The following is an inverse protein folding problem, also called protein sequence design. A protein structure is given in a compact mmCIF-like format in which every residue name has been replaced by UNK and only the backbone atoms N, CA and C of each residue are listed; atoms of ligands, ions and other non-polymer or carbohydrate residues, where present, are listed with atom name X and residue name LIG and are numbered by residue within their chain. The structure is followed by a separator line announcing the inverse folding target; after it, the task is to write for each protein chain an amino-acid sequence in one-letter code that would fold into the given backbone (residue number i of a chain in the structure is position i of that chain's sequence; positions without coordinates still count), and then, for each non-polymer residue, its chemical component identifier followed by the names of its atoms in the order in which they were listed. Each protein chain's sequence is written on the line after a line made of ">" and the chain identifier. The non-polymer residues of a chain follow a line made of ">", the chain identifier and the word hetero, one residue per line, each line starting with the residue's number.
data_IF_325780663261
#
_entry.id   IF_325780663261
#
_cell.length_a   1.000
_cell.length_b   1.000
_cell.length_c   1.000
_cell.angle_alpha   90.00
_cell.angle_beta   90.00
_cell.angle_gamma   90.00
#
_symmetry.space_group_name_H-M   'P 1'
#
loop_
_entity.id
_entity.type
_entity.pdbx_description
1 polymer ?
#
# COMPACT_ATOMS: atom_id res chain seq x y z
N UNK A 1 17.40 -0.96 -1.61
CA UNK A 1 18.96 -0.94 -1.14
C UNK A 1 19.44 0.77 -1.19
N UNK A 2 19.22 1.48 -2.47
CA UNK A 2 20.07 2.76 -2.54
C UNK A 2 18.59 2.30 -3.86
N UNK A 3 18.65 4.44 -3.57
CA UNK A 3 17.68 5.18 -5.09
C UNK A 3 19.02 6.59 -5.35
N UNK A 4 19.00 6.15 -6.51
CA UNK A 4 20.23 7.69 -7.32
C UNK A 4 19.19 8.28 -8.07
N UNK A 5 19.04 9.51 -7.67
CA UNK A 5 18.42 10.75 -8.19
C UNK A 5 19.28 11.37 -9.13
N UNK A 6 20.72 11.17 -8.96
CA UNK A 6 21.75 12.50 -9.42
C UNK A 6 21.42 12.53 -10.86
N UNK A 7 21.08 11.68 -11.72
CA UNK A 7 20.75 11.77 -13.34
C UNK A 7 19.35 12.47 -13.71
N UNK A 8 18.69 12.08 -12.81
CA UNK A 8 17.60 13.27 -12.96
C UNK A 8 17.49 14.39 -12.73
N UNK A 9 17.90 14.44 -11.62
CA UNK A 9 18.29 16.13 -11.28
C UNK A 9 18.76 16.77 -11.98
N UNK A 10 19.89 16.25 -12.69
CA UNK A 10 20.71 16.60 -14.03
C UNK A 10 20.27 16.90 -15.80
N UNK A 11 19.03 16.31 -15.46
CA UNK A 11 18.33 16.70 -16.81
C UNK A 11 17.34 18.23 -16.81
N UNK A 12 17.60 18.49 -17.40
CA UNK A 12 17.16 20.26 -18.41
C UNK A 12 15.10 19.75 -17.85
N UNK A 13 14.98 20.97 -16.68
CA UNK A 13 13.51 21.10 -17.03
C UNK A 13 12.98 20.43 -15.78
N UNK A 14 14.03 19.68 -15.02
CA UNK A 14 14.09 18.75 -13.71
C UNK A 14 14.14 19.43 -12.61
N UNK A 15 12.83 19.61 -11.71
CA UNK A 15 13.56 20.90 -10.57
C UNK A 15 13.55 20.05 -8.79
N UNK A 16 12.94 18.72 -8.59
CA UNK A 16 13.17 18.14 -8.01
C UNK A 16 12.66 16.73 -8.00
N UNK A 17 13.14 15.92 -7.43
CA UNK A 17 13.26 14.38 -7.20
C UNK A 17 13.25 14.12 -5.65
N UNK A 18 11.82 13.66 -5.45
CA UNK A 18 11.25 13.37 -3.60
C UNK A 18 11.73 12.13 -3.64
N UNK A 19 12.22 11.72 -2.59
CA UNK A 19 11.74 9.70 -1.87
C UNK A 19 11.09 10.33 -0.53
N UNK A 20 11.41 8.83 0.33
CA UNK A 20 10.73 8.75 1.44
C UNK A 20 12.05 9.80 2.72
N UNK A 21 13.10 9.83 2.10
CA UNK A 21 14.11 10.58 3.07
C UNK A 21 13.50 12.58 3.06
N UNK A 22 12.94 12.89 2.03
CA UNK A 22 12.76 14.17 2.33
C UNK A 22 11.28 13.91 2.76
N UNK A 23 10.47 13.28 3.19
CA UNK A 23 8.71 12.88 3.68
C UNK A 23 8.57 12.64 4.95
N UNK A 24 10.01 11.52 5.02
CA UNK A 24 10.01 11.83 6.60
C UNK A 24 9.98 12.60 7.99
N UNK A 25 10.75 13.61 7.45
CA UNK A 25 11.21 14.91 8.57
C UNK A 25 9.37 15.64 8.56
N UNK A 26 8.67 15.41 7.85
CA UNK A 26 7.48 16.12 7.85
C UNK A 26 6.22 15.49 8.35
N UNK A 27 6.75 13.47 8.88
CA UNK A 27 5.35 12.80 8.95
C UNK A 27 4.57 12.40 8.39
N UNK A 28 5.13 12.55 6.64
CA UNK A 28 4.14 12.72 5.51
C UNK A 28 4.67 11.06 4.90
N UNK A 29 5.71 10.27 4.97
CA UNK A 29 6.47 9.00 4.40
C UNK A 29 5.06 8.13 4.81
N UNK A 30 4.41 8.28 5.59
CA UNK A 30 3.44 7.40 5.44
C UNK A 30 2.12 8.11 5.53
N UNK A 31 1.03 7.99 5.25
CA UNK A 31 -0.55 8.50 5.17
C UNK A 31 -1.53 7.83 5.89
N UNK A 32 -2.27 7.99 6.77
CA UNK A 32 -3.72 7.59 7.28
C UNK A 32 -4.74 6.91 5.91
N UNK A 33 -5.35 6.09 6.58
CA UNK A 33 -6.37 5.34 5.48
C UNK A 33 -7.35 5.79 5.82
N UNK A 34 -8.78 5.53 5.07
CA UNK A 34 -9.86 5.06 5.76
C UNK A 34 -10.20 3.93 6.46
N UNK A 35 -9.22 3.05 6.47
CA UNK A 35 -9.66 1.63 7.03
C UNK A 35 -8.54 1.59 8.30
N UNK A 36 -8.58 2.73 8.55
CA UNK A 36 -7.71 3.10 10.12
C UNK A 36 -5.93 2.59 10.25
N UNK A 37 -5.26 1.94 8.98
CA UNK A 37 -4.91 1.60 9.11
C UNK A 37 -3.62 2.71 8.45
N UNK A 38 -2.45 2.50 7.93
CA UNK A 38 -1.22 3.70 7.62
C UNK A 38 -0.54 3.13 5.92
N UNK A 39 -0.78 4.01 5.05
CA UNK A 39 -0.05 3.07 3.99
C UNK A 39 1.35 3.74 3.16
N UNK A 40 2.38 3.32 2.90
CA UNK A 40 3.60 4.56 2.71
C UNK A 40 3.33 5.05 1.38
N UNK A 41 3.54 6.55 1.28
CA UNK A 41 3.13 7.57 0.51
C UNK A 41 4.58 7.44 -0.84
N UNK A 42 5.46 7.58 -0.26
CA UNK A 42 6.83 6.70 -0.79
C UNK A 42 7.59 6.03 -0.23
N UNK A 43 7.92 4.95 -0.88
CA UNK A 43 8.68 3.55 -0.33
C UNK A 43 8.91 3.63 0.43
N UNK A 44 9.02 3.42 1.82
CA UNK A 44 10.62 3.48 3.47
C UNK A 44 10.75 1.94 3.21
N UNK A 45 12.32 2.10 2.92
CA UNK A 45 13.33 1.05 3.28
C UNK A 45 12.92 -0.81 2.71
N UNK A 46 11.33 -0.76 1.92
CA UNK A 46 11.06 -1.92 1.24
C UNK A 46 9.71 -1.43 -0.03
N UNK A 47 9.53 -1.98 -0.91
CA UNK A 47 8.57 -1.99 -1.66
C UNK A 47 7.52 -3.34 -1.08
N UNK A 48 5.85 -3.35 -1.04
CA UNK A 48 5.17 -4.43 -0.52
C UNK A 48 4.03 -4.66 -1.84
N UNK A 49 4.50 -3.75 -3.03
CA UNK A 49 3.51 -4.39 -4.09
C UNK A 49 4.16 -4.06 -5.28
N UNK A 50 3.89 -4.62 -6.50
CA UNK A 50 4.50 -3.88 -7.68
C UNK A 50 3.85 -2.96 -8.03
N UNK A 51 4.50 -1.54 -9.04
CA UNK A 51 4.14 -0.28 -8.92
C UNK A 51 3.95 0.29 -7.79
N UNK A 52 4.12 0.49 -6.99
CA UNK A 52 4.39 0.93 -5.72
C UNK A 52 5.31 2.39 -6.08
N UNK A 53 4.83 3.30 -5.24
CA UNK A 53 5.68 5.02 -5.72
C UNK A 53 6.68 5.01 -4.68
N UNK A 54 7.73 4.98 -5.03
CA UNK A 54 9.48 5.02 -4.35
C UNK A 54 9.97 6.23 -5.08
N UNK A 55 9.55 7.09 -5.73
CA UNK A 55 10.28 8.31 -6.24
C UNK A 55 9.19 9.36 -7.11
N UNK A 56 9.31 10.78 -6.53
CA UNK A 56 8.76 11.87 -7.16
C UNK A 56 9.50 12.91 -7.91
N UNK A 57 9.04 12.78 -8.86
CA UNK A 57 9.16 13.54 -10.00
C UNK A 57 8.97 15.21 -10.24
N UNK A 58 9.70 16.47 -10.13
CA UNK A 58 8.52 17.19 -10.61
C UNK A 58 10.05 18.16 -11.59
N UNK A 59 8.76 18.39 -12.35
CA UNK A 59 9.51 18.72 -13.67
C UNK A 59 8.58 20.16 -14.47
N UNK A 60 8.93 20.98 -15.52
CA UNK A 60 8.39 22.08 -16.31
C UNK A 60 7.09 21.19 -16.96
N UNK A 61 7.25 19.88 -17.05
CA UNK A 61 6.14 19.16 -18.19
C UNK A 61 6.07 17.64 -17.95
N UNK A 62 4.88 16.95 -18.28
CA UNK A 62 5.07 15.65 -18.38
C UNK A 62 5.59 14.74 -19.47
N UNK A 63 6.59 15.48 -20.21
CA UNK A 63 7.70 15.07 -20.98
C UNK A 63 9.11 14.63 -20.47
N UNK A 64 9.41 15.87 -19.73
CA UNK A 64 10.43 16.34 -19.12
C UNK A 64 10.46 15.32 -17.54
N UNK A 65 9.05 15.32 -16.54
CA UNK A 65 9.32 14.35 -15.78
C UNK A 65 8.89 12.64 -16.21
N UNK A 66 8.22 12.32 -17.25
CA UNK A 66 8.93 11.15 -17.70
C UNK A 66 10.23 10.34 -17.83
N UNK A 67 11.42 11.15 -18.83
CA UNK A 67 12.37 11.60 -19.18
C UNK A 67 13.31 11.22 -17.42
N UNK A 68 13.00 12.44 -16.64
CA UNK A 68 13.44 12.10 -15.17
C UNK A 68 12.99 10.97 -14.82
N UNK A 69 11.82 10.41 -14.35
CA UNK A 69 11.63 8.87 -14.27
C UNK A 69 12.28 8.10 -14.67
N UNK A 70 12.83 7.91 -15.87
CA UNK A 70 13.37 6.82 -16.52
C UNK A 70 14.81 6.78 -16.08
N UNK A 71 15.53 7.88 -15.51
CA UNK A 71 16.83 8.54 -15.23
C UNK A 71 17.01 8.52 -13.57
N UNK A 72 16.03 7.78 -12.86
CA UNK A 72 16.12 7.40 -11.60
C UNK A 72 16.34 5.99 -11.17
N UNK A 73 17.75 5.85 -10.79
CA UNK A 73 17.80 4.67 -10.68
C UNK A 73 17.49 3.91 -9.11
N UNK A 74 16.94 2.39 -9.10
CA UNK A 74 16.86 2.13 -7.76
C UNK A 74 16.98 0.61 -7.37
N UNK A 75 17.86 0.04 -6.52
CA UNK A 75 18.66 -1.04 -6.44
C UNK A 75 18.08 -1.43 -5.56
N UNK A 76 17.22 -3.21 -5.84
CA UNK A 76 16.60 -4.00 -4.58
C UNK A 76 17.07 -4.76 -4.24
N UNK A 77 16.51 -5.61 -2.84
CA UNK A 77 17.16 -6.44 -2.82
C UNK A 77 15.92 -7.69 -2.56
N UNK A 78 15.67 -8.58 -3.72
CA UNK A 78 14.08 -9.37 -3.52
C UNK A 78 14.06 -10.43 -2.30
N UNK A 79 13.43 -9.94 -1.92
CA UNK A 79 12.27 -10.73 -0.63
C UNK A 79 11.50 -11.95 -1.55
N UNK A 80 11.18 -12.73 -0.61
CA UNK A 80 9.62 -13.80 -0.62
C UNK A 80 8.58 -12.65 -1.26
N UNK A 81 7.61 -13.32 -2.06
CA UNK A 81 6.46 -12.71 -2.89
C UNK A 81 5.67 -13.54 -2.17
N UNK A 82 4.50 -12.78 -1.41
CA UNK A 82 3.10 -13.55 -0.71
C UNK A 82 1.80 -12.72 -1.81
N UNK A 83 1.38 -13.73 -2.64
CA UNK A 83 0.36 -13.23 -3.51
C UNK A 83 -0.78 -13.95 -3.02
N UNK A 84 -1.02 -15.40 -2.15
CA UNK A 84 -1.92 -16.27 -1.91
C UNK A 84 -2.44 -16.42 -0.66
N UNK A 85 -3.61 -15.43 -0.46
CA UNK A 85 -4.20 -15.13 0.92
C UNK A 85 -4.24 -16.43 1.92
N UNK A 86 -4.41 -17.54 0.97
CA UNK A 86 -4.85 -18.45 2.23
C UNK A 86 -3.51 -19.50 2.30
N UNK A 87 -2.67 -18.67 1.80
CA UNK A 87 -0.93 -19.52 2.40
C UNK A 87 -0.73 -18.17 3.87
N UNK A 88 -1.23 -16.56 3.28
CA UNK A 88 -0.50 -15.47 4.28
C UNK A 88 -0.36 -15.83 5.62
N UNK A 89 -1.66 -16.53 6.55
CA UNK A 89 -1.29 -16.92 7.89
C UNK A 89 -0.57 -18.21 8.15
N UNK A 90 0.31 -18.87 7.09
CA UNK A 90 0.89 -20.15 7.63
C UNK A 90 2.33 -19.95 8.29
N UNK A 91 2.53 -21.08 8.72
CA UNK A 91 4.22 -20.76 9.38
C UNK A 91 4.94 -20.55 8.40
N UNK A 92 5.65 -19.68 8.68
CA UNK A 92 6.93 -19.45 7.52
C UNK A 92 6.37 -18.29 7.07
N UNK A 93 5.18 -18.05 6.81
CA UNK A 93 4.78 -16.88 5.92
C UNK A 93 5.85 -15.87 5.56
N UNK A 94 5.88 -14.97 4.56
CA UNK A 94 6.81 -13.80 4.95
C UNK A 94 6.16 -12.62 5.12
N UNK A 95 6.71 -12.14 6.34
CA UNK A 95 6.20 -11.22 7.13
C UNK A 95 6.23 -9.75 6.34
N UNK A 96 4.74 -9.33 5.91
CA UNK A 96 4.81 -8.03 4.84
C UNK A 96 5.07 -6.59 5.87
N UNK A 97 4.55 -6.19 6.91
CA UNK A 97 3.96 -5.43 7.21
C UNK A 97 5.16 -5.21 8.88
N UNK A 98 6.44 -4.72 8.63
CA UNK A 98 7.26 -5.13 9.64
C UNK A 98 7.06 -3.84 10.28
N UNK A 99 6.65 -2.83 9.89
CA UNK A 99 6.27 -1.62 10.86
C UNK A 99 5.14 -1.86 11.84
N UNK A 100 4.59 -2.93 11.76
CA UNK A 100 3.37 -3.31 12.96
C UNK A 100 3.70 -4.84 13.25
N UNK A 101 4.88 -5.53 12.70
CA UNK A 101 4.71 -6.74 13.29
C UNK A 101 4.68 -7.58 14.46
N UNK A 102 4.91 -6.60 15.57
CA UNK A 102 4.47 -6.52 17.13
C UNK A 102 3.14 -6.48 17.38
N UNK A 103 2.43 -5.79 16.50
CA UNK A 103 0.94 -5.11 17.36
C UNK A 103 0.32 -6.37 17.32
N UNK A 104 -0.24 -6.44 18.00
CA UNK A 104 -1.36 -7.84 18.65
C UNK A 104 -2.97 -7.00 18.54
N UNK A 105 -2.61 -5.49 18.31
CA UNK A 105 -4.10 -5.30 17.94
C UNK A 105 -3.95 -4.46 16.65
N UNK A 106 -5.26 -4.66 16.12
CA UNK A 106 -5.08 -3.21 15.07
C UNK A 106 -6.69 -2.17 14.81
N UNK A 107 -7.12 -1.50 13.97
CA UNK A 107 -7.76 -0.59 14.33
C UNK A 107 -9.39 -1.37 14.27
N UNK A 108 -9.60 -2.90 13.79
CA UNK A 108 -10.53 -3.33 14.23
C UNK A 108 -10.42 -4.72 15.02
N UNK A 109 -9.62 -4.32 16.26
CA UNK A 109 -9.75 -5.56 16.66
C UNK A 109 -7.87 -6.48 16.80
N UNK A 110 -8.40 -7.63 17.57
CA UNK A 110 -6.98 -8.26 18.06
C UNK A 110 -6.29 -9.34 16.10
N UNK A 111 -5.29 -9.20 16.50
CA UNK A 111 -4.24 -9.75 15.39
C UNK A 111 -4.10 -11.01 15.97
N UNK A 112 -3.90 -12.18 15.31
CA UNK A 112 -3.50 -12.76 14.95
C UNK A 112 -2.51 -13.70 14.67
N UNK A 113 -1.83 -13.29 13.13
CA UNK A 113 -0.91 -13.65 13.00
C UNK A 113 -0.42 -11.92 12.07
N UNK A 114 0.95 -12.03 11.71
CA UNK A 114 1.62 -10.67 11.44
C UNK A 114 0.84 -10.34 9.94
N UNK A 115 0.26 -11.20 9.44
CA UNK A 115 -0.39 -10.87 8.04
C UNK A 115 -1.74 -10.40 7.80
N UNK A 116 -2.28 -11.09 9.15
CA UNK A 116 -4.10 -10.81 9.85
C UNK A 116 -4.10 -9.83 9.82
N UNK A 117 -5.08 -9.13 9.17
CA UNK A 117 -5.23 -7.63 9.67
C UNK A 117 -6.77 -7.34 10.36
N UNK A 118 -7.20 -8.19 10.31
CA UNK A 118 -8.93 -8.32 11.02
C UNK A 118 -9.68 -9.56 11.33
N UNK A 119 -10.42 -9.51 11.88
CA UNK A 119 -11.68 -10.76 12.02
C UNK A 119 -12.66 -9.92 12.42
N UNK A 120 -14.20 -10.14 11.50
CA UNK A 120 -15.32 -9.20 11.69
C UNK A 120 -16.12 -10.55 11.46
N UNK A 121 -17.26 -10.55 12.37
CA UNK A 121 -18.37 -11.75 12.65
C UNK A 121 -19.70 -10.91 13.12
N UNK A 122 -20.94 -11.42 12.52
CA UNK A 122 -22.18 -10.68 12.99
C UNK A 122 -22.95 -11.79 11.94
N UNK A 123 -23.84 -11.49 13.17
CA UNK A 123 -25.01 -12.84 13.53
C UNK A 123 -25.15 -13.36 14.89
N UNK A 124 -25.91 -14.68 14.42
CA UNK A 124 -26.07 -15.73 15.81
C UNK A 124 -25.59 -16.55 15.30
N UNK A 125 -24.41 -17.17 15.74
CA UNK A 125 -23.61 -17.95 15.92
C UNK A 125 -24.38 -19.07 16.05
N UNK A 126 -24.58 -19.58 17.32
CA UNK A 126 -25.00 -20.41 17.72
C UNK A 126 -26.53 -21.15 17.11
N UNK A 127 -27.15 -20.24 16.91
CA UNK A 127 -28.36 -20.41 16.32
C UNK A 127 -28.13 -20.91 14.70
N UNK A 128 -26.95 -19.92 14.60
CA UNK A 128 -26.84 -20.76 12.74
C UNK A 128 -26.25 -21.82 12.80
N UNK A 129 -25.47 -22.62 13.48
CA UNK A 129 -24.73 -23.68 14.22
C UNK A 129 -25.98 -24.72 14.40
N UNK A 130 -26.83 -24.73 14.63
CA UNK A 130 -27.86 -25.06 15.36
C UNK A 130 -29.06 -25.64 13.88
N UNK A 131 -29.46 -25.33 13.45
CA UNK A 131 -29.94 -24.73 12.20
C UNK A 131 -29.26 -26.06 11.17
N UNK A 132 -27.80 -25.80 10.88
CA UNK A 132 -26.95 -26.93 9.74
C UNK A 132 -27.06 -27.80 10.19
N UNK A 133 -26.74 -28.01 11.69
CA UNK A 133 -26.56 -29.74 12.36
C UNK A 133 -27.90 -30.34 11.91
N UNK A 134 -29.12 -29.87 12.17
CA UNK A 134 -30.39 -30.80 11.68
C UNK A 134 -31.42 -30.33 10.45
N UNK A 135 -30.50 -29.57 9.73
CA UNK A 135 -31.06 -29.98 8.62
C UNK A 135 -31.06 -30.79 7.27
N UNK A 136 -31.98 -31.47 6.89
CA UNK A 136 -32.33 -32.43 6.11
C UNK A 136 -31.40 -32.26 4.72
N UNK A 137 -30.70 -30.90 4.27
CA UNK A 137 -30.00 -31.22 3.71
C UNK A 137 -29.09 -30.01 3.42
N UNK A 138 -27.56 -29.74 3.64
CA UNK A 138 -26.49 -28.88 3.69
C UNK A 138 -25.94 -28.82 2.32
N UNK A 139 -25.82 -27.56 1.92
CA UNK A 139 -25.37 -27.37 0.41
C UNK A 139 -24.15 -26.27 0.63
N UNK A 140 -22.83 -26.93 0.79
CA UNK A 140 -21.63 -26.06 1.06
C UNK A 140 -20.77 -25.80 -0.60
N UNK A 141 -20.53 -24.42 -0.97
CA UNK A 141 -19.37 -24.42 -1.92
C UNK A 141 -18.78 -23.09 -1.55
N UNK A 142 -17.44 -23.31 -2.54
CA UNK A 142 -16.58 -22.18 -2.18
C UNK A 142 -16.22 -21.33 -2.84
N UNK A 143 -16.92 -20.07 -3.32
CA UNK A 143 -17.07 -19.13 -4.12
C UNK A 143 -15.99 -18.27 -4.00
N UNK A 144 -15.07 -17.90 -5.11
CA UNK A 144 -13.90 -16.80 -5.28
C UNK A 144 -14.55 -16.02 -6.11
N UNK A 145 -14.94 -14.66 -5.42
CA UNK A 145 -15.13 -13.39 -6.18
C UNK A 145 -13.89 -12.63 -6.42
N UNK A 146 -13.38 -12.91 -7.58
CA UNK A 146 -11.99 -12.61 -8.10
C UNK A 146 -11.70 -11.04 -8.08
N UNK A 147 -10.21 -10.72 -7.98
CA UNK A 147 -9.83 -8.99 -8.33
C UNK A 147 -10.34 -8.37 -9.14
N UNK A 148 -11.09 -7.46 -9.54
CA UNK A 148 -11.21 -6.33 -10.63
C UNK A 148 -10.69 -5.14 -9.57
N UNK A 149 -11.00 -4.15 -10.99
CA UNK A 149 -10.63 -2.90 -11.14
C UNK A 149 -11.96 -2.01 -11.70
N UNK A 150 -12.36 -0.59 -11.06
CA UNK A 150 -13.04 -0.27 -11.14
C UNK A 150 -12.75 0.63 -12.52
N UNK A 151 -11.68 0.42 -12.97
CA UNK A 151 -10.92 1.55 -14.79
C UNK A 151 -12.20 2.55 -15.00
N UNK A 152 -12.40 3.36 -14.83
CA UNK A 152 -12.67 5.21 -15.05
C UNK A 152 -11.86 5.25 -16.33
N UNK A 153 -12.50 5.61 -17.19
CA UNK A 153 -12.52 6.46 -18.37
C UNK A 153 -11.46 7.36 -17.82
N UNK A 154 -11.74 8.00 -17.13
CA UNK A 154 -10.28 9.17 -16.63
C UNK A 154 -9.67 8.76 -15.24
N UNK A 155 -8.56 8.71 -15.62
CA UNK A 155 -7.80 8.20 -14.38
C UNK A 155 -7.69 9.34 -13.08
N UNK A 156 -7.41 8.63 -11.93
CA UNK A 156 -7.19 10.00 -10.91
C UNK A 156 -6.17 10.70 -11.12
N UNK A 157 -5.94 12.07 -10.78
CA UNK A 157 -5.08 13.65 -11.31
C UNK A 157 -5.70 14.05 -10.19
N UNK A 158 -4.02 15.49 -9.79
CA UNK A 158 -4.32 16.59 -9.29
C UNK A 158 -3.66 17.47 -9.55
N UNK A 159 -4.09 19.35 -9.39
CA UNK A 159 -3.25 20.11 -9.28
C UNK A 159 -3.16 20.49 -7.99
N UNK A 160 -1.89 20.83 -7.21
CA UNK A 160 -1.59 21.76 -5.87
C UNK A 160 -1.01 22.74 -6.30
N UNK A 161 -1.60 23.61 -4.82
CA UNK A 161 -0.83 25.39 -5.47
C UNK A 161 -0.66 26.05 -3.78
N UNK A 162 0.50 24.89 -3.03
CA UNK A 162 1.12 26.24 -1.97
C UNK A 162 1.33 27.69 -2.35
N UNK A 163 0.28 28.57 -2.30
CA UNK A 163 0.95 30.20 -2.25
C UNK A 163 1.74 30.17 -0.69
N UNK A 164 2.86 30.72 -1.25
CA UNK A 164 3.78 31.19 -0.07
C UNK A 164 3.45 32.52 0.64
N UNK A 165 2.89 33.63 -0.40
CA UNK A 165 2.47 34.87 -0.19
C UNK A 165 1.82 34.76 1.17
N UNK A 166 0.71 33.87 0.93
CA UNK A 166 -0.38 34.16 1.94
C UNK A 166 -0.78 32.89 2.40
N UNK A 167 0.24 31.73 2.65
CA UNK A 167 0.39 30.81 3.31
C UNK A 167 -1.05 29.45 3.04
N UNK A 168 -1.43 29.51 1.97
CA UNK A 168 -2.90 28.62 1.47
C UNK A 168 -2.48 27.68 0.62
N UNK A 169 -2.76 26.55 0.27
CA UNK A 169 -2.55 25.43 -0.72
C UNK A 169 -3.83 25.78 -1.30
#
# INVERSE_FOLDING_TARGET
>A
KSINTEKALALPGVHAVLTAADLEPLGLHWMPTLAGDKQMVLADGKVLFQAQEVAFVVADDRYAAADGVAAVEVEYEELPVLVDPFKAEMDGAPVLREDIADQTEGAHGPRRHPNHIFTWESGDLDATEAVLAEADVVAEEMIYYHRTHPCPLEPCGAVASMDKVNGKL
#
